data_IF_064165809892
#
_entry.id   IF_064165809892
#
_cell.length_a   1.000
_cell.length_b   1.000
_cell.length_c   1.000
_cell.angle_alpha   90.00
_cell.angle_beta   90.00
_cell.angle_gamma   90.00
#
_symmetry.space_group_name_H-M   'P 1'
#
loop_
_entity.id
_entity.type
_entity.pdbx_description
1 polymer ?
#
# COMPACT_ATOMS: atom_id res chain seq x y z
N UNK A 1 29.91 14.92 -44.43
CA UNK A 1 29.68 14.74 -42.57
C UNK A 1 28.71 16.06 -43.20
N UNK A 2 27.78 16.07 -41.46
CA UNK A 2 26.74 16.38 -41.02
C UNK A 2 25.44 17.66 -41.54
N UNK A 3 24.65 16.75 -42.64
CA UNK A 3 22.94 16.77 -42.38
C UNK A 3 22.01 15.72 -42.12
N UNK A 4 22.67 15.07 -41.27
CA UNK A 4 21.82 13.67 -40.23
C UNK A 4 22.39 13.85 -38.37
N UNK A 5 22.76 14.83 -38.48
CA UNK A 5 23.54 15.12 -36.54
C UNK A 5 22.21 16.25 -36.23
N UNK A 6 21.19 16.22 -36.67
CA UNK A 6 20.08 17.46 -36.00
C UNK A 6 18.56 16.49 -35.75
N UNK A 7 18.46 15.79 -35.48
CA UNK A 7 17.11 14.53 -35.58
C UNK A 7 17.21 13.77 -34.89
N UNK A 8 18.36 13.92 -34.37
CA UNK A 8 18.59 12.27 -32.83
C UNK A 8 19.00 12.91 -32.04
N UNK A 9 18.56 13.91 -31.13
CA UNK A 9 19.12 14.50 -30.16
C UNK A 9 17.72 15.39 -29.30
N UNK A 10 16.35 15.00 -29.91
CA UNK A 10 14.63 15.26 -29.39
C UNK A 10 14.44 14.35 -28.58
N UNK A 11 14.42 13.33 -28.78
CA UNK A 11 13.58 12.38 -28.37
C UNK A 11 14.36 11.49 -27.46
N UNK A 12 14.98 11.90 -26.52
CA UNK A 12 15.89 11.56 -25.26
C UNK A 12 15.45 12.05 -24.12
N UNK A 13 14.80 11.73 -23.21
CA UNK A 13 14.45 12.40 -21.83
C UNK A 13 12.84 13.40 -21.40
N UNK A 14 11.90 12.20 -22.45
CA UNK A 14 10.27 12.26 -21.72
C UNK A 14 9.90 11.44 -20.85
N UNK A 15 11.11 10.61 -20.54
CA UNK A 15 10.46 9.35 -19.57
C UNK A 15 11.14 10.55 -18.36
N UNK A 16 10.47 11.46 -17.47
CA UNK A 16 10.54 11.60 -16.50
C UNK A 16 9.28 10.75 -16.42
N UNK A 17 10.13 9.40 -15.61
CA UNK A 17 8.83 8.35 -14.19
C UNK A 17 7.95 9.78 -13.36
N UNK A 18 7.09 10.22 -13.59
CA UNK A 18 6.25 10.75 -12.52
C UNK A 18 5.95 9.53 -11.76
N UNK A 19 6.37 9.04 -11.15
CA UNK A 19 5.92 8.10 -10.26
C UNK A 19 4.85 8.44 -9.30
N UNK A 20 3.61 8.22 -10.33
CA UNK A 20 2.50 8.35 -10.19
C UNK A 20 1.62 6.98 -8.86
N UNK A 21 2.54 7.65 -7.92
CA UNK A 21 1.93 7.06 -6.95
C UNK A 21 2.93 7.06 -5.56
N UNK A 22 3.18 6.08 -4.37
CA UNK A 22 4.04 5.87 -3.24
C UNK A 22 4.89 5.38 -3.69
N UNK A 23 6.28 5.29 -2.84
CA UNK A 23 7.70 4.38 -2.64
C UNK A 23 7.39 3.11 -1.50
N UNK A 24 7.43 2.03 -2.21
CA UNK A 24 7.50 1.04 -1.55
C UNK A 24 8.99 -0.23 -1.34
N UNK A 25 10.04 0.89 -2.34
CA UNK A 25 10.84 0.06 -2.17
C UNK A 25 11.86 -0.26 -1.19
N UNK A 26 11.55 0.58 0.13
CA UNK A 26 12.69 -0.03 1.31
C UNK A 26 11.68 -0.23 2.25
N UNK A 27 10.43 -1.17 2.17
CA UNK A 27 9.73 -1.28 3.10
C UNK A 27 9.86 -2.57 4.28
N UNK A 28 9.68 -2.19 5.36
CA UNK A 28 10.31 -3.18 6.39
C UNK A 28 8.91 -3.87 6.20
N UNK A 29 8.93 -5.61 6.76
CA UNK A 29 7.64 -6.00 7.08
C UNK A 29 8.62 -7.05 8.57
N UNK A 30 7.68 -7.53 9.63
CA UNK A 30 8.09 -8.80 10.26
C UNK A 30 6.72 -9.87 10.75
N UNK A 31 7.24 -10.47 10.42
CA UNK A 31 5.95 -11.89 10.84
C UNK A 31 5.33 -11.65 12.60
N UNK A 32 4.15 -12.16 12.01
CA UNK A 32 3.10 -11.79 13.91
C UNK A 32 2.37 -13.09 13.74
N UNK A 33 2.71 -13.58 14.41
CA UNK A 33 2.00 -15.47 14.66
C UNK A 33 0.29 -15.02 14.43
N UNK A 34 0.01 -16.05 14.06
CA UNK A 34 -1.87 -16.28 13.75
C UNK A 34 -2.37 -16.93 13.59
N UNK A 35 -3.56 -17.40 15.29
CA UNK A 35 -4.13 -18.82 14.14
C UNK A 35 -5.46 -18.79 13.62
N UNK A 36 -5.34 -17.93 12.55
CA UNK A 36 -6.36 -17.15 12.04
C UNK A 36 -6.22 -17.52 10.75
N UNK A 37 -4.72 -17.31 10.45
CA UNK A 37 -3.81 -16.97 9.05
C UNK A 37 -2.76 -17.41 8.34
N UNK A 38 -2.15 -18.10 7.63
CA UNK A 38 -1.09 -18.86 7.45
C UNK A 38 0.02 -17.65 7.01
N UNK A 39 1.03 -17.66 6.93
CA UNK A 39 1.77 -16.58 7.03
C UNK A 39 1.98 -15.97 5.47
N UNK A 40 1.38 -17.30 4.54
CA UNK A 40 1.37 -16.65 2.99
C UNK A 40 0.17 -16.00 3.25
N UNK A 41 -0.92 -16.53 3.60
CA UNK A 41 -2.22 -15.34 3.41
C UNK A 41 -1.59 -13.77 3.97
N UNK A 42 -1.12 -13.74 4.96
CA UNK A 42 -0.88 -12.14 5.71
C UNK A 42 0.21 -11.86 4.58
N UNK A 43 1.15 -12.55 3.91
CA UNK A 43 2.12 -11.67 2.79
C UNK A 43 1.12 -11.68 1.56
N UNK A 44 0.15 -12.11 1.47
CA UNK A 44 -0.45 -11.89 0.18
C UNK A 44 -1.58 -10.54 0.59
N UNK A 45 -1.80 -10.14 1.71
CA UNK A 45 -2.71 -9.18 1.86
C UNK A 45 -1.75 -7.97 1.98
N UNK A 46 -0.38 -8.01 2.35
CA UNK A 46 0.74 -6.92 2.35
C UNK A 46 1.04 -6.69 0.91
N UNK A 47 0.96 -7.87 0.22
CA UNK A 47 1.19 -7.54 -1.63
C UNK A 47 0.48 -6.89 -2.20
N UNK A 48 -0.89 -7.19 -1.63
CA UNK A 48 -2.20 -6.05 -1.82
C UNK A 48 -1.74 -4.60 -1.51
N UNK A 49 -1.53 -4.42 -0.35
CA UNK A 49 -1.48 -3.18 -0.19
C UNK A 49 -0.40 -2.30 -0.50
N UNK A 50 1.05 -2.95 -0.86
CA UNK A 50 2.08 -2.71 -1.20
C UNK A 50 1.58 -2.43 -3.26
N UNK A 51 0.59 -2.83 -3.68
CA UNK A 51 -0.27 -2.27 -5.03
C UNK A 51 -0.65 -1.30 -5.01
N UNK A 52 -1.64 -0.91 -3.58
CA UNK A 52 -2.42 -0.30 -3.87
C UNK A 52 -1.43 1.15 -3.38
N UNK A 53 -1.03 1.08 -2.66
CA UNK A 53 0.41 2.08 -2.14
C UNK A 53 1.08 2.68 -3.29
N UNK A 54 1.81 1.60 -4.10
CA UNK A 54 2.43 2.24 -5.10
C UNK A 54 1.49 3.05 -6.55
N UNK A 55 0.51 2.66 -6.40
CA UNK A 55 -0.61 3.30 -7.42
C UNK A 55 -1.42 4.85 -7.12
N UNK A 56 -1.73 4.83 -5.91
CA UNK A 56 -2.70 5.90 -5.21
C UNK A 56 -2.11 6.77 -4.07
N UNK A 57 -0.99 6.28 -3.78
CA UNK A 57 -0.56 7.18 -2.07
C UNK A 57 1.00 7.81 -2.62
N UNK A 58 0.58 8.68 -3.76
CA UNK A 58 1.68 9.82 -4.68
C UNK A 58 1.72 10.67 -3.03
N UNK A 59 3.61 10.96 -3.22
CA UNK A 59 3.91 11.67 -2.24
C UNK A 59 4.34 11.45 -0.81
N UNK A 60 3.75 9.82 -0.65
CA UNK A 60 4.05 8.84 0.11
C UNK A 60 5.33 7.85 0.11
N UNK A 61 5.86 7.52 1.48
CA UNK A 61 6.78 6.56 1.71
C UNK A 61 6.63 5.53 2.80
N UNK A 62 6.09 3.92 2.55
CA UNK A 62 5.81 3.12 2.74
C UNK A 62 6.93 2.48 3.48
N UNK A 63 7.29 2.96 4.82
CA UNK A 63 8.24 2.90 5.90
C UNK A 63 8.44 1.13 6.25
N UNK A 64 6.98 0.94 6.58
CA UNK A 64 6.43 -0.65 7.58
C UNK A 64 5.62 -1.07 7.06
N UNK A 65 5.15 -2.61 7.07
CA UNK A 65 3.98 -2.73 7.29
C UNK A 65 3.69 -4.29 7.43
N UNK A 66 2.61 -4.68 8.54
CA UNK A 66 2.79 -5.66 9.12
C UNK A 66 1.04 -6.39 9.35
N UNK A 67 0.98 -7.39 9.99
CA UNK A 67 -0.39 -7.86 10.34
C UNK A 67 -0.54 -7.19 11.21
N UNK A 68 -1.70 -6.83 11.68
CA UNK A 68 -2.12 -6.31 13.14
C UNK A 68 -2.56 -7.32 14.17
N UNK A 69 -2.02 -8.45 14.03
CA UNK A 69 -2.90 -9.89 14.84
C UNK A 69 -4.52 -10.03 14.93
N UNK A 70 -4.69 -11.39 15.63
CA UNK A 70 -5.89 -11.50 15.43
C UNK A 70 -6.70 -10.80 15.94
N UNK A 71 -6.08 -10.42 17.24
CA UNK A 71 -7.45 -9.73 18.39
C UNK A 71 -7.95 -8.46 17.49
N UNK A 72 -7.18 -7.68 17.04
CA UNK A 72 -7.39 -6.37 16.15
C UNK A 72 -8.16 -6.92 14.73
N UNK A 73 -7.89 -7.83 14.06
CA UNK A 73 -8.77 -8.41 13.24
C UNK A 73 -10.12 -8.56 13.53
N UNK A 74 -10.12 -9.16 14.70
CA UNK A 74 -11.72 -10.29 15.24
C UNK A 74 -12.65 -8.51 15.69
N UNK A 75 -12.17 -7.29 15.73
CA UNK A 75 -12.67 -6.19 15.88
C UNK A 75 -13.58 -5.82 14.48
N UNK A 76 -12.66 -6.06 13.38
CA UNK A 76 -13.10 -5.84 12.62
C UNK A 76 -14.55 -6.56 11.49
N UNK A 77 -14.30 -8.10 12.23
CA UNK A 77 -15.17 -8.98 11.64
C UNK A 77 -16.31 -8.29 10.22
N UNK A 78 -17.33 -7.18 10.97
CA UNK A 78 -18.23 -6.75 10.48
C UNK A 78 -18.00 -6.10 9.30
N UNK A 79 -16.40 -6.04 8.68
CA UNK A 79 -16.20 -5.35 7.59
C UNK A 79 -16.20 -6.58 6.34
N UNK A 80 -16.16 -8.25 6.71
CA UNK A 80 -16.50 -8.52 5.76
C UNK A 80 -18.32 -8.96 5.02
N UNK A 81 -18.88 -9.04 6.40
CA UNK A 81 -20.44 -8.87 6.11
C UNK A 81 -20.71 -7.32 5.38
N UNK A 82 -20.14 -6.44 5.21
CA UNK A 82 -20.33 -5.04 4.56
C UNK A 82 -20.02 -5.17 3.23
N UNK A 83 -19.09 -5.82 2.95
CA UNK A 83 -18.40 -5.81 1.88
C UNK A 83 -18.47 -7.42 1.20
N UNK A 84 -19.62 -8.22 1.97
CA UNK A 84 -19.97 -9.68 0.95
C UNK A 84 -19.19 -10.27 0.88
N UNK A 85 -17.76 -10.58 1.90
CA UNK A 85 -16.99 -11.25 1.61
C UNK A 85 -17.16 -12.39 3.35
N UNK A 86 -15.96 -13.02 3.32
CA UNK A 86 -16.07 -14.49 4.25
C UNK A 86 -15.25 -13.87 5.02
N UNK A 87 -14.17 -13.53 4.57
CA UNK A 87 -12.79 -13.18 5.62
C UNK A 87 -12.54 -11.71 5.85
N UNK A 88 -11.57 -10.67 6.71
CA UNK A 88 -11.20 -9.61 6.94
C UNK A 88 -9.46 -9.74 7.52
N UNK A 89 -8.59 -9.25 6.73
CA UNK A 89 -7.36 -9.56 7.92
C UNK A 89 -7.18 -7.46 7.87
N UNK A 90 -6.42 -7.17 8.57
CA UNK A 90 -5.91 -6.07 9.40
C UNK A 90 -4.61 -5.85 9.47
N UNK A 91 -4.10 -4.83 8.50
CA UNK A 91 -2.57 -4.42 8.61
C UNK A 91 -2.36 -3.43 9.25
N UNK A 92 -1.33 -2.93 9.90
CA UNK A 92 -1.05 -1.99 10.47
C UNK A 92 0.85 -1.02 9.46
N UNK A 93 0.59 0.29 9.19
CA UNK A 93 1.96 0.31 8.60
C UNK A 93 2.35 2.06 9.43
N UNK A 94 3.12 2.00 8.65
CA UNK A 94 4.33 3.76 8.88
C UNK A 94 4.69 4.31 7.60
N UNK A 95 4.44 5.39 7.02
CA UNK A 95 4.76 6.04 6.11
C UNK A 95 4.57 7.67 6.61
N UNK A 96 5.80 8.05 5.46
CA UNK A 96 6.30 9.25 5.48
C UNK A 96 5.37 9.79 4.42
N UNK A 97 5.34 11.72 4.58
CA UNK A 97 4.26 12.40 3.92
C UNK A 97 5.53 13.41 3.55
N UNK A 98 5.32 13.38 2.20
CA UNK A 98 6.41 15.08 1.94
C UNK A 98 5.66 16.39 1.63
N UNK A 99 6.10 17.36 1.20
CA UNK A 99 6.19 18.23 1.02
C UNK A 99 4.59 18.97 0.64
N UNK A 100 3.97 17.53 -0.22
CA UNK A 100 2.99 17.71 -1.07
C UNK A 100 1.79 17.01 -0.38
N UNK A 101 1.87 16.88 1.04
CA UNK A 101 0.68 16.22 1.73
C UNK A 101 -0.51 14.85 0.85
N UNK A 102 0.11 14.12 -0.33
CA UNK A 102 -0.18 13.40 -1.15
C UNK A 102 -1.64 14.06 -2.25
N UNK A 103 -2.59 13.60 -2.00
CA UNK A 103 -3.87 14.00 -2.52
C UNK A 103 -4.32 15.54 -2.34
N UNK A 104 -3.85 15.75 -0.87
CA UNK A 104 -4.72 16.95 0.35
C UNK A 104 -5.51 16.61 1.78
N UNK A 105 -5.16 15.24 1.93
CA UNK A 105 -5.61 14.50 2.44
C UNK A 105 -5.32 14.47 4.05
N UNK A 106 -3.79 13.99 3.61
CA UNK A 106 -2.59 13.78 4.38
C UNK A 106 -1.94 15.11 5.03
N UNK A 107 -1.48 15.19 6.12
CA UNK A 107 -0.39 16.64 6.49
C UNK A 107 0.77 16.12 6.13
N UNK A 108 1.20 17.18 5.21
CA UNK A 108 2.78 17.43 4.79
C UNK A 108 3.65 17.82 5.36
N UNK A 109 5.30 17.12 4.98
CA UNK A 109 5.92 16.03 6.10
C UNK A 109 5.89 15.66 7.72
N UNK A 110 4.83 14.56 7.42
CA UNK A 110 4.81 14.29 8.57
C UNK A 110 5.12 12.45 8.22
N UNK A 111 4.77 12.17 9.76
CA UNK A 111 4.97 10.81 9.92
C UNK A 111 3.84 10.04 9.86
N UNK A 112 2.97 8.89 9.60
CA UNK A 112 2.12 8.61 9.87
C UNK A 112 2.32 7.20 10.70
N UNK A 113 1.99 6.55 11.68
CA UNK A 113 2.01 5.46 12.58
C UNK A 113 0.78 4.74 12.85
N UNK A 114 1.05 3.06 12.86
CA UNK A 114 -0.37 2.23 13.22
C UNK A 114 -1.22 2.58 12.73
N UNK A 115 -1.32 2.88 11.67
CA UNK A 115 -2.15 3.25 9.96
C UNK A 115 -2.90 1.88 9.65
N UNK A 116 -3.96 1.95 9.82
CA UNK A 116 -4.78 0.80 9.87
C UNK A 116 -5.12 0.55 7.73
N UNK A 117 -5.18 -0.92 7.36
CA UNK A 117 -5.71 -1.62 6.29
C UNK A 117 -6.32 -2.23 6.65
N UNK A 118 -7.71 -2.14 6.09
CA UNK A 118 -8.73 -3.67 6.11
C UNK A 118 -8.80 -3.68 4.50
N UNK A 119 -8.69 -5.09 4.34
CA UNK A 119 -8.33 -5.86 3.40
C UNK A 119 -9.70 -7.06 3.47
N UNK A 120 -10.82 -7.54 2.51
CA UNK A 120 -11.70 -8.63 2.61
C UNK A 120 -11.44 -9.73 1.34
N UNK A 121 -11.69 -10.91 1.87
CA UNK A 121 -11.64 -11.92 0.68
C UNK A 121 -13.32 -12.82 0.75
N UNK A 122 -13.30 -13.44 -0.12
CA UNK A 122 -14.50 -14.63 -0.77
C UNK A 122 -13.57 -15.78 -0.35
N UNK A 123 -13.65 -16.80 0.44
CA UNK A 123 -13.45 -17.75 0.81
C UNK A 123 -12.11 -18.35 -0.09
N UNK A 124 -10.69 -17.84 0.46
CA UNK A 124 -9.72 -18.40 -0.06
C UNK A 124 -9.18 -17.50 -1.40
N UNK A 125 -9.83 -16.75 -1.40
CA UNK A 125 -9.68 -15.82 -2.90
C UNK A 125 -8.92 -14.51 -2.29
N UNK A 126 -8.56 -13.50 -3.89
CA UNK A 126 -7.70 -12.40 -3.39
C UNK A 126 -8.18 -11.39 -2.52
N UNK A 127 -7.22 -10.90 -1.77
CA UNK A 127 -7.37 -9.68 -0.81
C UNK A 127 -7.81 -8.45 -2.10
N UNK A 128 -8.76 -7.57 -0.97
CA UNK A 128 -9.25 -6.74 -1.68
C UNK A 128 -9.00 -5.89 -0.84
N UNK A 129 -9.02 -4.36 -0.64
CA UNK A 129 -8.64 -2.90 0.26
C UNK A 129 -9.87 -2.59 -0.09
N UNK A 130 -10.73 -2.47 1.23
CA UNK A 130 -11.93 -1.34 1.12
C UNK A 130 -11.80 -0.30 2.03
N UNK A 131 -10.83 -0.58 3.00
CA UNK A 131 -10.62 0.89 3.56
C UNK A 131 -9.44 1.30 4.67
N UNK A 132 -9.22 2.25 4.90
CA UNK A 132 -7.89 2.31 5.70
C UNK A 132 -7.88 3.60 7.01
N UNK A 133 -7.03 4.00 7.53
CA UNK A 133 -7.27 4.89 8.79
C UNK A 133 -6.46 4.72 9.98
N UNK A 134 -7.82 5.65 11.16
CA UNK A 134 -6.93 5.59 12.59
C UNK A 134 -8.54 5.00 13.18
#
# INVERSE_FOLDING_TARGET
>A
MKKIVCTMLCIMLLFVLSACGGDVSEVKTHNVESESYSEEDIKAAIDTIKKEFKSDWKGCTLTEIYYAGDDCTKDHKDWADRNNADEVIVLLSSFDVDSSGGDGSLNPNSTYSDWKWILVRTDGGKWQHVDHGY
#
